data_IF_009269591235
#
_entry.id   IF_009269591235
#
_cell.length_a   1.000
_cell.length_b   1.000
_cell.length_c   1.000
_cell.angle_alpha   90.00
_cell.angle_beta   90.00
_cell.angle_gamma   90.00
#
_symmetry.space_group_name_H-M   'P 1'
#
loop_
_entity.id
_entity.type
_entity.pdbx_description
1 polymer ?
#
# COMPACT_ATOMS: atom_id res chain seq x y z
N UNK A 1 3.06 -58.02 -23.80
CA UNK A 1 3.83 -56.91 -23.12
C UNK A 1 3.00 -56.26 -22.68
N UNK A 2 2.38 -56.17 -21.31
CA UNK A 2 2.17 -55.34 -20.17
C UNK A 2 2.99 -54.26 -19.90
N UNK A 3 2.90 -53.02 -20.54
CA UNK A 3 3.58 -51.85 -19.53
C UNK A 3 2.69 -51.36 -18.38
N UNK A 4 3.22 -51.64 -17.52
CA UNK A 4 2.98 -51.08 -15.85
C UNK A 4 3.58 -50.02 -15.76
N UNK A 5 2.67 -48.46 -16.20
CA UNK A 5 3.20 -47.34 -15.92
C UNK A 5 3.30 -47.30 -14.24
N UNK A 6 4.51 -46.94 -13.64
CA UNK A 6 4.26 -46.23 -12.29
C UNK A 6 4.07 -44.92 -12.38
N UNK A 7 3.08 -44.59 -11.66
CA UNK A 7 2.54 -43.08 -11.33
C UNK A 7 3.95 -42.73 -9.55
N UNK A 8 4.48 -42.00 -9.86
CA UNK A 8 5.62 -41.39 -8.54
C UNK A 8 4.85 -40.09 -8.13
N UNK A 9 4.13 -40.30 -7.20
CA UNK A 9 3.28 -39.01 -6.12
C UNK A 9 5.08 -38.35 -6.08
N UNK A 10 5.06 -37.29 -6.38
CA UNK A 10 5.72 -36.32 -6.20
C UNK A 10 5.48 -35.41 -4.83
N UNK A 11 5.92 -35.92 -3.27
CA UNK A 11 5.73 -35.47 -2.46
C UNK A 11 5.89 -33.52 -2.19
N UNK A 12 5.54 -32.57 -2.62
CA UNK A 12 5.61 -31.27 -2.76
C UNK A 12 6.24 -30.67 -1.24
N UNK A 13 7.31 -30.46 -0.86
CA UNK A 13 7.43 -29.79 0.21
C UNK A 13 6.46 -28.49 0.57
N UNK A 14 6.24 -28.62 1.78
CA UNK A 14 4.84 -27.41 2.33
C UNK A 14 6.10 -26.45 3.00
N UNK A 15 6.16 -25.70 1.48
CA UNK A 15 6.90 -24.24 1.31
C UNK A 15 5.95 -23.18 2.15
N UNK A 16 6.62 -22.57 2.84
CA UNK A 16 6.34 -21.48 4.06
C UNK A 16 4.57 -21.14 3.22
N UNK A 17 3.03 -21.28 4.04
CA UNK A 17 2.34 -20.70 4.35
C UNK A 17 2.22 -18.92 4.46
N UNK A 18 2.13 -18.43 2.89
CA UNK A 18 1.96 -16.74 2.80
C UNK A 18 0.45 -17.39 4.36
N UNK A 19 0.60 -15.84 4.61
CA UNK A 19 -0.09 -15.52 5.58
C UNK A 19 -1.50 -14.35 4.76
N UNK A 20 -0.88 -13.81 3.74
CA UNK A 20 -2.13 -13.41 2.86
C UNK A 20 -2.25 -14.07 2.22
N UNK A 21 -4.10 -14.31 2.17
CA UNK A 21 -5.17 -15.08 1.04
C UNK A 21 -5.35 -14.52 0.01
N UNK A 22 -5.58 -12.90 0.25
CA UNK A 22 -5.95 -11.80 -0.87
C UNK A 22 -5.74 -10.72 -0.60
N UNK A 23 -5.53 -10.16 -1.97
CA UNK A 23 -5.58 -8.51 -2.09
C UNK A 23 -6.26 -7.95 -2.94
N UNK A 24 -7.45 -7.01 -2.84
CA UNK A 24 -8.49 -6.09 -3.38
C UNK A 24 -8.34 -4.87 -3.39
N UNK A 25 -9.14 -4.25 -4.08
CA UNK A 25 -8.90 -2.46 -4.57
C UNK A 25 -9.88 -2.11 -4.66
N UNK A 26 -10.27 -1.05 -4.64
CA UNK A 26 -11.40 -0.38 -4.97
C UNK A 26 -11.68 1.16 -4.01
N UNK A 27 -12.53 2.09 -3.93
CA UNK A 27 -12.76 2.96 -3.65
C UNK A 27 -13.73 2.57 -2.02
N UNK A 28 -14.20 1.82 -2.03
CA UNK A 28 -15.42 1.49 -0.99
C UNK A 28 -14.38 0.70 0.19
N UNK A 29 -15.27 1.64 1.26
CA UNK A 29 -14.91 0.95 2.75
C UNK A 29 -15.15 -0.63 3.17
N UNK A 30 -13.94 -1.46 3.23
CA UNK A 30 -15.03 -2.21 3.81
C UNK A 30 -14.66 -2.90 4.86
N UNK A 31 -13.29 -2.47 5.46
CA UNK A 31 -13.25 -2.28 7.04
C UNK A 31 -14.41 -1.32 8.23
N UNK A 32 -14.38 -1.64 9.04
CA UNK A 32 -15.39 -0.76 10.29
C UNK A 32 -14.06 -0.33 11.12
N UNK A 33 -14.55 1.10 11.32
CA UNK A 33 -14.07 2.06 12.09
C UNK A 33 -14.24 1.54 13.99
N UNK A 34 -15.49 1.29 13.93
CA UNK A 34 -15.94 0.91 15.03
C UNK A 34 -15.01 0.09 15.95
N UNK A 35 -14.83 -1.49 14.61
CA UNK A 35 -13.88 -2.53 15.81
C UNK A 35 -12.23 -2.49 15.17
N UNK A 36 -12.01 -1.35 14.92
CA UNK A 36 -10.61 -1.22 14.20
C UNK A 36 -9.17 -1.62 15.55
N UNK A 37 -8.62 -2.41 15.31
CA UNK A 37 -8.06 -2.42 16.03
C UNK A 37 -6.66 -2.05 15.83
N UNK A 38 -5.99 -0.95 14.64
CA UNK A 38 -5.33 0.15 14.69
C UNK A 38 -5.56 1.03 15.49
N UNK A 39 -4.75 1.08 16.50
CA UNK A 39 -4.88 2.46 17.28
C UNK A 39 -4.23 3.96 16.34
N UNK A 40 -5.58 4.92 16.30
CA UNK A 40 -4.94 6.00 15.46
C UNK A 40 -4.91 5.67 14.34
N UNK A 41 -6.19 5.19 13.78
CA UNK A 41 -5.74 4.47 11.88
C UNK A 41 -6.19 5.57 11.21
N UNK A 42 -7.04 6.99 11.59
CA UNK A 42 -7.51 8.00 11.06
C UNK A 42 -6.62 9.25 11.35
N UNK A 43 -5.57 8.93 11.94
CA UNK A 43 -4.57 10.39 12.29
C UNK A 43 -5.56 11.40 13.28
N UNK A 44 -6.55 11.16 13.50
CA UNK A 44 -7.80 12.26 14.81
C UNK A 44 -7.17 12.07 16.01
N UNK A 45 -6.41 11.18 16.52
CA UNK A 45 -6.47 11.04 17.99
C UNK A 45 -5.16 12.14 18.61
N UNK A 46 -4.51 12.76 17.80
CA UNK A 46 -3.72 13.87 18.21
C UNK A 46 -4.01 15.06 17.31
N UNK A 47 -3.57 16.31 17.59
CA UNK A 47 -3.90 17.68 16.95
C UNK A 47 -3.08 18.15 16.03
N UNK A 48 -2.64 18.37 14.69
CA UNK A 48 -1.32 18.70 14.19
C UNK A 48 -1.43 20.19 14.70
N UNK A 49 -0.27 21.02 15.25
CA UNK A 49 -0.62 22.48 15.61
C UNK A 49 -0.49 23.36 14.67
N UNK A 50 -0.28 22.58 13.10
CA UNK A 50 -0.31 23.61 12.42
C UNK A 50 -0.69 22.68 10.64
N UNK A 51 -1.83 23.01 10.34
CA UNK A 51 -2.23 21.81 9.13
C UNK A 51 -1.54 21.84 8.26
N UNK A 52 -1.15 21.18 7.20
CA UNK A 52 0.20 20.88 7.00
C UNK A 52 1.60 21.66 6.97
N UNK A 53 2.07 21.87 7.78
CA UNK A 53 3.19 22.38 8.54
C UNK A 53 3.24 21.33 9.67
N UNK A 54 2.95 20.09 10.13
CA UNK A 54 2.95 19.28 11.11
C UNK A 54 4.29 17.98 10.55
N UNK A 55 5.56 17.82 11.01
CA UNK A 55 6.20 17.09 10.23
C UNK A 55 5.78 15.64 11.37
N UNK A 56 6.03 14.63 10.94
CA UNK A 56 5.96 13.29 11.34
C UNK A 56 6.81 12.33 11.78
N UNK A 57 7.81 12.60 10.77
CA UNK A 57 8.62 11.04 10.72
C UNK A 57 9.98 11.64 11.50
N UNK A 58 10.65 10.50 12.60
CA UNK A 58 11.45 10.20 13.36
C UNK A 58 12.44 10.53 12.20
N UNK A 59 13.52 11.35 13.11
CA UNK A 59 14.84 11.83 12.13
C UNK A 59 14.64 12.99 11.50
N UNK A 60 13.58 13.64 11.31
CA UNK A 60 13.45 14.87 10.74
C UNK A 60 14.40 16.25 11.28
N UNK A 61 14.86 16.87 10.59
CA UNK A 61 15.51 18.31 11.41
C UNK A 61 14.19 19.42 11.31
N UNK A 62 13.23 19.54 10.50
CA UNK A 62 12.08 19.92 10.46
C UNK A 62 11.11 20.29 11.00
N UNK A 63 10.76 21.63 11.39
CA UNK A 63 9.51 22.04 12.91
C UNK A 63 8.52 22.83 12.24
N UNK A 64 7.62 22.24 13.10
CA UNK A 64 7.44 21.68 14.25
C UNK A 64 7.03 19.96 13.95
N UNK A 65 7.89 19.18 14.82
CA UNK A 65 7.81 17.69 14.88
C UNK A 65 7.15 16.66 15.98
N UNK A 66 6.13 16.28 15.81
CA UNK A 66 5.43 15.42 16.26
C UNK A 66 5.50 14.25 16.10
N UNK A 67 4.89 13.32 17.28
CA UNK A 67 4.97 11.70 17.43
C UNK A 67 3.34 11.73 17.44
N UNK A 68 3.37 10.80 16.35
CA UNK A 68 1.69 10.06 16.23
C UNK A 68 1.55 9.47 17.39
N UNK A 69 0.60 9.24 17.98
CA UNK A 69 -0.60 8.23 18.85
C UNK A 69 -0.67 7.11 17.94
N UNK A 70 0.50 5.95 18.71
CA UNK A 70 0.22 4.52 18.46
C UNK A 70 1.03 4.28 17.26
N UNK A 71 1.55 5.15 16.37
CA UNK A 71 2.16 4.97 15.66
C UNK A 71 4.26 4.89 15.70
N UNK A 72 4.62 4.19 15.32
CA UNK A 72 6.30 4.68 15.26
C UNK A 72 6.40 4.92 13.74
N UNK A 73 7.90 5.69 13.41
CA UNK A 73 8.02 6.23 11.83
C UNK A 73 9.18 6.45 12.11
N UNK A 74 9.77 6.61 11.20
CA UNK A 74 11.63 7.12 10.70
C UNK A 74 11.49 7.81 9.27
N UNK A 75 12.45 8.27 9.08
CA UNK A 75 12.93 9.27 8.06
C UNK A 75 14.49 9.89 8.07
N UNK A 76 14.77 10.18 7.18
CA UNK A 76 15.61 11.16 6.52
C UNK A 76 15.93 12.70 7.52
N UNK A 77 16.96 13.45 7.79
CA UNK A 77 17.13 14.61 8.16
C UNK A 77 16.05 15.78 7.72
N UNK A 78 16.28 15.88 6.51
CA UNK A 78 15.70 16.35 5.06
C UNK A 78 14.69 16.01 4.79
N UNK A 79 13.54 14.72 5.25
CA UNK A 79 12.62 14.63 4.42
C UNK A 79 11.53 15.42 5.06
N UNK A 80 10.39 15.34 4.49
CA UNK A 80 9.27 16.40 4.57
C UNK A 80 8.23 15.76 4.90
N UNK A 81 7.81 14.65 5.45
CA UNK A 81 6.39 14.22 5.57
C UNK A 81 5.80 15.05 6.69
N UNK A 82 4.38 15.02 5.99
CA UNK A 82 3.66 16.33 6.67
C UNK A 82 2.53 15.73 7.20
N UNK A 83 1.67 15.94 8.25
CA UNK A 83 0.45 15.58 8.97
C UNK A 83 -0.23 17.01 8.81
N UNK A 84 -1.74 16.56 8.45
CA UNK A 84 -2.54 17.17 8.80
C UNK A 84 -3.59 17.46 7.35
N UNK A 85 -4.39 18.47 7.07
CA UNK A 85 -4.48 18.89 5.65
C UNK A 85 -4.62 20.34 5.18
N UNK A 86 -5.04 20.11 3.67
CA UNK A 86 -4.99 21.63 3.28
C UNK A 86 -6.51 22.68 4.04
N UNK A 87 -6.78 23.47 3.14
CA UNK A 87 -7.76 24.52 3.61
C UNK A 87 -9.32 23.75 3.05
N UNK A 88 -8.98 22.87 3.11
CA UNK A 88 -10.48 21.87 2.82
C UNK A 88 -9.96 20.29 2.63
N UNK A 89 -10.68 18.88 2.93
CA UNK A 89 -9.93 17.38 2.82
C UNK A 89 -9.27 17.69 1.75
N UNK A 90 -8.29 16.91 2.24
CA UNK A 90 -7.12 16.96 1.44
C UNK A 90 -5.75 17.25 1.72
N UNK A 91 -4.35 16.75 1.38
CA UNK A 91 -3.29 16.81 1.54
C UNK A 91 -2.07 16.63 1.06
N UNK A 92 -1.35 18.11 0.38
CA UNK A 92 -0.52 17.91 -0.49
C UNK A 92 -1.28 17.61 -1.92
N UNK A 93 -2.47 18.43 -1.88
CA UNK A 93 -3.31 17.90 -3.28
C UNK A 93 -3.67 16.57 -3.62
N UNK A 94 -3.95 16.05 -2.44
CA UNK A 94 -4.21 14.69 -2.92
C UNK A 94 -6.01 14.89 -2.89
N UNK A 95 -6.72 13.55 -3.33
CA UNK A 95 -7.82 13.42 -2.68
C UNK A 95 -8.54 13.83 -1.51
N UNK A 96 -9.76 14.04 -1.34
CA UNK A 96 -10.37 14.17 0.13
C UNK A 96 -9.88 13.06 0.91
N UNK A 97 -9.67 13.16 1.98
CA UNK A 97 -9.35 12.50 3.00
C UNK A 97 -10.54 11.42 3.17
N UNK A 98 -10.15 10.01 3.35
CA UNK A 98 -11.34 9.72 3.51
C UNK A 98 -12.10 9.27 4.65
N UNK A 99 -11.80 9.44 5.98
CA UNK A 99 -11.88 9.76 7.36
C UNK A 99 -11.74 10.85 7.93
N UNK A 100 -12.33 11.56 8.90
CA UNK A 100 -11.65 12.91 9.78
C UNK A 100 -11.47 13.97 8.69
N UNK A 101 -10.43 14.78 9.13
CA UNK A 101 -9.74 15.88 8.47
C UNK A 101 -8.53 15.72 8.49
N UNK A 102 -7.36 14.26 8.83
CA UNK A 102 -5.71 14.26 8.83
C UNK A 102 -5.96 13.32 8.77
N UNK A 103 -4.43 13.51 7.56
CA UNK A 103 -3.60 12.75 6.62
C UNK A 103 -2.08 12.66 6.66
N UNK A 104 -2.03 11.25 6.66
CA UNK A 104 -0.29 11.93 6.34
C UNK A 104 0.44 11.65 4.78
N UNK A 105 1.36 12.77 4.74
CA UNK A 105 2.12 12.15 3.61
C UNK A 105 3.28 11.81 3.13
N UNK A 106 3.99 11.24 3.03
CA UNK A 106 4.97 10.68 2.96
C UNK A 106 6.52 11.47 2.21
N UNK A 107 6.36 12.75 2.02
CA UNK A 107 7.45 13.60 1.58
C UNK A 107 8.70 12.68 1.89
N UNK A 108 9.22 12.31 1.10
CA UNK A 108 10.81 11.81 1.10
C UNK A 108 12.16 12.28 -0.14
N UNK A 109 11.47 13.11 -1.12
CA UNK A 109 12.32 13.35 -1.56
C UNK A 109 12.30 12.76 -3.33
N UNK A 110 13.68 13.10 -4.18
CA UNK A 110 13.53 12.28 -5.22
C UNK A 110 14.67 10.90 -5.04
N UNK A 111 14.07 10.01 -5.78
CA UNK A 111 14.93 8.31 -5.30
C UNK A 111 16.33 9.09 -6.32
N UNK A 112 17.40 8.42 -5.50
CA UNK A 112 19.00 8.84 -6.06
C UNK A 112 18.39 6.81 -7.47
N UNK A 113 18.73 6.49 -6.76
CA UNK A 113 18.64 5.05 -7.89
C UNK A 113 16.68 4.75 -7.59
N UNK A 114 16.70 3.88 -8.60
CA UNK A 114 15.74 2.80 -9.01
C UNK A 114 16.03 1.73 -9.93
N UNK A 115 16.02 0.42 -9.24
CA UNK A 115 16.09 -0.78 -10.31
C UNK A 115 14.87 -1.39 -10.06
N UNK A 116 14.64 -2.00 -11.42
CA UNK A 116 13.41 -2.89 -12.11
C UNK A 116 12.92 -2.12 -12.41
N UNK A 117 12.12 -2.44 -13.60
CA UNK A 117 10.87 -1.41 -14.55
C UNK A 117 9.48 -2.29 -13.83
N UNK A 118 8.56 -1.29 -13.15
CA UNK A 118 7.46 -1.90 -12.60
C UNK A 118 6.33 -2.10 -13.46
N UNK A 119 5.70 -2.84 -13.12
CA UNK A 119 4.10 -3.39 -13.84
C UNK A 119 3.38 -2.79 -13.12
N UNK A 120 2.63 -1.72 -13.19
CA UNK A 120 1.15 -1.51 -12.50
C UNK A 120 0.17 -2.31 -13.08
N UNK A 121 -0.32 -3.49 -11.80
CA UNK A 121 -1.76 -3.61 -11.96
C UNK A 121 -3.04 -2.35 -12.47
N UNK A 122 -4.28 -2.97 -12.64
CA UNK A 122 -5.03 -2.09 -12.96
C UNK A 122 -6.06 -2.26 -11.01
N UNK A 123 -5.39 -3.10 -10.21
CA UNK A 123 -5.99 -3.11 -8.94
C UNK A 123 -5.13 -2.09 -8.55
N UNK A 124 -3.70 -1.45 -8.58
CA UNK A 124 -2.65 -0.80 -7.97
C UNK A 124 -1.58 -1.54 -7.20
N UNK A 125 -1.62 -3.17 -7.33
CA UNK A 125 -0.61 -4.03 -7.04
C UNK A 125 0.54 -3.58 -7.95
N UNK A 126 1.68 -3.95 -7.73
CA UNK A 126 2.85 -3.48 -8.77
C UNK A 126 3.68 -5.03 -8.17
N UNK A 127 4.10 -5.21 -9.83
CA UNK A 127 5.33 -5.83 -9.58
C UNK A 127 6.78 -6.04 -10.68
N UNK A 128 7.47 -6.53 -10.08
CA UNK A 128 8.77 -6.35 -10.58
C UNK A 128 9.29 -7.53 -11.42
N UNK A 129 9.91 -7.65 -12.44
CA UNK A 129 10.68 -8.92 -13.29
C UNK A 129 11.95 -9.23 -12.21
N UNK A 130 12.28 -8.46 -11.00
CA UNK A 130 13.00 -8.87 -9.50
C UNK A 130 12.55 -8.17 -8.56
N UNK A 131 13.40 -8.80 -7.79
CA UNK A 131 13.77 -7.79 -6.25
C UNK A 131 14.17 -6.36 -6.90
N UNK A 132 12.99 -5.04 -6.82
CA UNK A 132 13.93 -3.74 -6.87
C UNK A 132 14.81 -3.29 -5.86
N UNK A 133 15.68 -2.21 -6.37
CA UNK A 133 16.37 -1.61 -5.59
C UNK A 133 15.95 -0.37 -5.12
N UNK A 134 15.39 0.26 -3.99
CA UNK A 134 15.37 2.05 -3.79
C UNK A 134 16.32 2.61 -2.82
N UNK A 135 16.95 3.34 -3.88
CA UNK A 135 18.06 3.71 -3.02
C UNK A 135 17.53 5.49 -2.65
N UNK A 136 17.18 6.09 -2.13
CA UNK A 136 16.44 7.50 -1.64
C UNK A 136 17.99 8.38 -1.46
N UNK A 137 18.17 9.94 -1.93
CA UNK A 137 19.25 10.93 -1.56
C UNK A 137 19.81 10.46 -0.39
N UNK A 138 20.84 10.48 0.08
CA UNK A 138 21.56 10.51 1.68
C UNK A 138 20.64 11.10 2.75
N UNK A 139 20.07 12.54 2.35
CA UNK A 139 19.95 13.21 3.43
C UNK A 139 18.42 13.35 3.48
N UNK A 140 17.84 12.93 2.71
CA UNK A 140 16.32 12.42 2.32
C UNK A 140 16.08 11.35 2.95
N UNK A 141 16.59 10.04 2.86
CA UNK A 141 15.85 8.33 2.87
C UNK A 141 14.55 8.37 3.40
N UNK A 142 14.32 6.89 3.07
CA UNK A 142 13.11 6.95 3.06
C UNK A 142 12.53 7.36 4.42
N UNK A 143 10.64 7.49 3.94
CA UNK A 143 9.87 7.59 5.05
C UNK A 143 9.11 6.48 5.36
N UNK A 144 9.15 6.10 6.49
CA UNK A 144 8.27 4.55 6.68
C UNK A 144 7.32 4.81 8.63
N UNK A 145 5.99 4.61 8.22
CA UNK A 145 5.42 4.70 9.58
C UNK A 145 4.88 3.45 9.43
N UNK A 146 4.74 2.68 10.87
CA UNK A 146 4.98 1.09 11.42
C UNK A 146 4.04 1.13 12.19
N UNK A 147 2.86 0.20 12.59
CA UNK A 147 2.10 -0.11 14.02
C UNK A 147 2.44 -1.53 14.23
N UNK A 148 2.46 -2.14 15.38
CA UNK A 148 2.73 -3.63 15.95
C UNK A 148 1.79 -3.95 16.56
N UNK A 149 0.24 -4.86 15.57
CA UNK A 149 -0.46 -5.54 16.62
C UNK A 149 0.11 -6.99 17.05
N UNK A 150 -0.73 -6.75 18.61
CA UNK A 150 0.01 -8.26 19.68
C UNK A 150 -1.45 -8.57 19.80
N UNK A 151 -0.95 -9.90 20.08
CA UNK A 151 -2.35 -11.00 20.54
C UNK A 151 -3.45 -11.16 19.39
N UNK A 152 -3.08 -11.18 18.30
CA UNK A 152 -3.72 -11.84 17.43
C UNK A 152 -3.69 -13.99 16.85
N UNK A 153 -4.73 -13.65 17.03
CA UNK A 153 -5.23 -14.75 16.58
C UNK A 153 -4.89 -15.76 15.27
N UNK A 154 -4.22 -16.81 15.26
CA UNK A 154 -2.85 -17.03 14.11
C UNK A 154 -4.07 -18.21 13.65
N UNK A 155 -5.07 -18.80 14.16
CA UNK A 155 -6.62 -19.51 13.41
C UNK A 155 -7.46 -18.55 12.53
N UNK A 156 -7.40 -17.07 13.03
CA UNK A 156 -8.56 -16.20 12.43
C UNK A 156 -8.22 -14.87 11.10
N UNK A 157 -9.27 -15.25 10.53
CA UNK A 157 -8.99 -14.37 9.13
C UNK A 157 -8.87 -13.03 9.97
N UNK A 158 -7.94 -12.39 9.00
CA UNK A 158 -7.89 -10.56 9.50
C UNK A 158 -8.33 -9.80 8.08
N UNK A 159 -8.88 -8.46 8.19
CA UNK A 159 -8.71 -7.41 6.73
C UNK A 159 -7.81 -6.70 7.20
N UNK A 160 -7.33 -6.23 6.72
CA UNK A 160 -6.30 -4.92 6.78
C UNK A 160 -6.92 -4.08 5.45
N UNK A 161 -7.33 -2.75 5.80
CA UNK A 161 -7.71 -1.74 4.77
C UNK A 161 -7.35 -0.57 5.25
N UNK A 162 -6.61 -0.03 3.95
CA UNK A 162 -6.57 1.24 4.18
C UNK A 162 -6.33 2.00 2.76
N UNK A 163 -6.79 3.48 3.03
CA UNK A 163 -7.27 4.61 1.52
C UNK A 163 -5.66 5.28 1.55
N UNK A 164 -5.36 5.34 0.36
CA UNK A 164 -4.39 5.91 -0.38
C UNK A 164 -4.86 6.93 -1.41
N UNK A 165 -4.17 7.80 -1.45
CA UNK A 165 -4.20 8.69 -2.07
C UNK A 165 -2.16 9.36 -3.19
N UNK A 166 -2.28 10.38 -3.78
CA UNK A 166 -0.79 10.37 -4.33
C UNK A 166 -1.20 12.28 -4.66
N UNK A 167 0.34 12.81 -3.93
CA UNK A 167 0.42 14.24 -4.00
C UNK A 167 -0.17 14.55 -5.83
N UNK A 168 -0.69 15.60 -5.17
CA UNK A 168 -1.61 16.45 -6.41
C UNK A 168 -2.39 15.51 -7.33
N UNK A 169 -2.50 14.73 -6.69
CA UNK A 169 -3.83 13.67 -7.21
C UNK A 169 -5.44 14.96 -8.05
N UNK A 170 -5.79 15.55 -6.68
CA UNK A 170 -7.20 16.19 -7.54
C UNK A 170 -6.71 17.37 -7.59
N UNK A 171 -5.51 17.68 -8.98
CA UNK A 171 -5.30 18.82 -9.42
C UNK A 171 -5.46 18.43 -10.67
N UNK A 172 -5.71 19.41 -11.67
CA UNK A 172 -6.58 19.17 -13.29
C UNK A 172 -4.60 19.17 -13.87
N UNK A 173 -3.78 20.15 -13.54
CA UNK A 173 -2.31 20.09 -14.15
C UNK A 173 -1.63 19.08 -13.19
N UNK A 174 -1.63 18.37 -12.81
CA UNK A 174 -0.57 17.57 -11.78
C UNK A 174 1.10 17.69 -12.37
N UNK A 175 1.76 17.96 -11.60
CA UNK A 175 3.27 18.25 -12.26
C UNK A 175 3.64 16.41 -12.33
N UNK A 176 2.95 15.66 -11.84
CA UNK A 176 3.75 14.17 -11.73
C UNK A 176 3.04 13.84 -13.22
N UNK A 177 3.32 12.76 -13.49
CA UNK A 177 3.22 12.00 -14.72
C UNK A 177 2.72 10.92 -14.85
N UNK A 178 2.27 10.54 -13.63
CA UNK A 178 1.52 9.50 -13.45
C UNK A 178 1.68 8.78 -11.84
N UNK A 179 1.33 7.85 -11.62
CA UNK A 179 1.31 7.04 -10.36
C UNK A 179 2.68 6.72 -9.47
N UNK A 180 2.52 6.87 -8.16
CA UNK A 180 3.83 6.83 -7.65
C UNK A 180 4.03 4.99 -6.81
N UNK A 181 5.05 4.86 -6.04
CA UNK A 181 5.18 3.66 -5.66
C UNK A 181 5.85 3.80 -4.23
N UNK A 182 4.58 2.91 -3.17
CA UNK A 182 5.24 2.41 -1.92
C UNK A 182 5.52 1.35 -1.97
N UNK A 183 6.17 0.75 -0.73
CA UNK A 183 6.56 -0.40 -0.02
C UNK A 183 5.30 -0.70 0.76
N UNK A 184 4.96 -1.92 1.13
CA UNK A 184 3.80 -2.01 1.81
C UNK A 184 4.64 -3.52 2.68
N UNK A 185 5.51 -3.74 3.53
CA UNK A 185 5.75 -5.16 4.45
C UNK A 185 4.83 -5.62 5.58
N UNK A 186 4.64 -7.07 5.59
CA UNK A 186 3.96 -7.13 7.01
C UNK A 186 4.87 -8.36 7.57
N UNK A 187 4.98 -8.40 8.83
CA UNK A 187 6.06 -9.37 9.33
C UNK A 187 5.17 -11.16 8.72
N UNK A 188 6.66 -11.50 8.26
CA UNK A 188 6.41 -13.06 7.97
C UNK A 188 5.90 -12.77 6.45
N UNK A 189 6.16 -11.38 6.01
CA UNK A 189 5.64 -11.83 4.33
C UNK A 189 6.53 -11.42 3.38
N UNK A 190 7.18 -11.35 2.37
CA UNK A 190 7.50 -10.92 1.08
C UNK A 190 7.32 -9.26 1.38
N UNK A 191 7.94 -8.38 0.76
CA UNK A 191 7.60 -7.25 0.52
C UNK A 191 6.85 -6.97 -0.56
N UNK A 192 5.31 -5.92 -0.30
CA UNK A 192 4.79 -5.75 -1.52
C UNK A 192 4.57 -4.23 -1.72
N UNK A 193 4.34 -4.04 -3.11
CA UNK A 193 4.38 -2.90 -3.56
C UNK A 193 3.35 -2.40 -4.20
N UNK A 194 2.61 -1.13 -4.00
CA UNK A 194 1.29 -0.66 -4.03
C UNK A 194 1.58 1.01 -5.15
N UNK A 195 0.77 1.24 -5.71
CA UNK A 195 0.68 2.19 -6.56
C UNK A 195 -0.19 3.66 -5.50
N UNK A 196 0.68 4.53 -5.66
CA UNK A 196 0.19 5.39 -5.11
C UNK A 196 -0.58 6.80 -6.26
N UNK A 197 -1.97 6.53 -6.35
CA UNK A 197 -2.72 7.31 -7.60
C UNK A 197 -2.66 8.81 -7.65
N UNK A 198 -2.38 9.05 -8.82
CA UNK A 198 -2.22 10.64 -9.92
C UNK A 198 -3.23 11.20 -9.86
N UNK A 199 -4.51 10.72 -9.74
CA UNK A 199 -5.36 11.65 -10.78
C UNK A 199 -5.41 10.94 -11.93
N UNK A 200 -4.64 10.96 -12.70
CA UNK A 200 -4.23 10.75 -14.40
C UNK A 200 -4.44 9.19 -14.66
N UNK A 201 -4.38 7.83 -13.78
CA UNK A 201 -4.19 6.71 -14.08
C UNK A 201 -5.34 6.09 -14.18
N UNK A 202 -5.74 4.69 -14.45
CA UNK A 202 -7.00 4.61 -14.41
C UNK A 202 -7.58 3.65 -12.61
N UNK A 203 -6.61 4.24 -12.07
CA UNK A 203 -6.69 4.08 -10.16
C UNK A 203 -7.59 4.96 -9.95
N UNK A 204 -7.75 6.14 -10.60
CA UNK A 204 -8.22 7.65 -10.38
C UNK A 204 -7.32 8.21 -9.32
N UNK A 205 -8.13 9.28 -8.68
CA UNK A 205 -7.46 10.16 -7.49
C UNK A 205 -7.19 9.93 -6.02
N UNK A 206 -7.59 8.43 -5.79
CA UNK A 206 -7.22 7.51 -4.64
C UNK A 206 -7.99 6.26 -4.51
N UNK A 207 -7.86 5.48 -3.98
CA UNK A 207 -8.12 3.83 -3.78
C UNK A 207 -7.60 3.56 -2.47
N UNK A 208 -8.76 2.37 -1.93
CA UNK A 208 -8.47 1.60 -0.67
C UNK A 208 -7.79 0.43 -1.24
N UNK A 209 -6.94 -0.30 -0.82
CA UNK A 209 -5.98 -1.59 -0.81
C UNK A 209 -6.77 -2.45 0.44
N UNK A 210 -7.50 -3.98 0.07
CA UNK A 210 -7.83 -4.49 1.09
C UNK A 210 -7.03 -6.07 0.93
N UNK A 211 -6.21 -5.88 1.76
CA UNK A 211 -5.41 -7.13 2.14
C UNK A 211 -6.13 -7.89 3.64
N UNK A 212 -6.57 -9.09 3.06
CA UNK A 212 -7.15 -10.45 3.47
C UNK A 212 -5.65 -11.44 3.97
N UNK A 213 -5.47 -11.76 5.23
CA UNK A 213 -4.83 -12.52 5.92
C UNK A 213 -5.23 -13.32 7.11
N UNK A 214 -4.36 -14.24 7.71
CA UNK A 214 -4.09 -14.73 8.43
C UNK A 214 -2.96 -15.20 8.94
N UNK A 215 -2.72 -14.40 10.41
CA UNK A 215 -1.64 -14.07 10.86
C UNK A 215 -0.41 -15.57 11.46
N UNK A 216 0.88 -15.56 10.72
CA UNK A 216 1.79 -16.54 10.89
C UNK A 216 1.79 -16.42 12.35
N UNK A 217 2.09 -15.28 13.27
CA UNK A 217 2.08 -15.27 14.74
C UNK A 217 0.99 -14.27 15.09
N UNK A 218 1.44 -14.15 16.47
CA UNK A 218 0.53 -13.16 17.29
C UNK A 218 0.58 -11.91 17.14
N UNK A 219 1.76 -11.60 16.49
CA UNK A 219 2.55 -10.48 16.59
C UNK A 219 2.81 -10.08 15.06
N UNK A 220 2.72 -9.06 14.78
CA UNK A 220 2.12 -8.43 13.29
C UNK A 220 2.53 -7.54 13.45
N UNK A 221 3.62 -6.72 12.67
CA UNK A 221 4.24 -5.16 11.98
C UNK A 221 3.54 -5.06 11.04
N UNK A 222 2.70 -4.19 10.51
CA UNK A 222 2.56 -3.41 9.38
C UNK A 222 3.62 -2.18 8.86
N UNK A 223 3.84 -1.47 7.78
CA UNK A 223 4.68 -0.86 7.59
C UNK A 223 4.47 -0.56 6.35
N UNK A 224 4.59 0.80 6.15
CA UNK A 224 4.44 1.37 4.78
C UNK A 224 5.83 2.42 4.61
N UNK A 225 6.52 2.03 3.28
CA UNK A 225 7.68 3.02 2.91
C UNK A 225 7.58 3.39 2.08
N UNK A 226 7.87 4.87 1.85
CA UNK A 226 8.03 5.73 0.91
C UNK A 226 9.34 5.85 0.63
N UNK A 227 9.85 5.47 -0.02
CA UNK A 227 11.34 5.81 -1.09
C UNK A 227 11.63 7.05 -1.60
N UNK A 228 10.65 7.80 -2.21
CA UNK A 228 10.75 9.13 -2.45
C UNK A 228 10.23 8.85 -4.48
N UNK A 229 10.01 10.41 -4.87
CA UNK A 229 9.21 10.42 -6.06
C UNK A 229 10.25 9.46 -7.05
N UNK A 230 9.25 8.56 -7.70
CA UNK A 230 10.26 7.86 -8.94
C UNK A 230 10.21 8.65 -9.85
N UNK A 231 11.51 8.55 -10.57
CA UNK A 231 12.16 9.48 -11.41
C UNK A 231 11.74 8.25 -12.82
N UNK A 232 10.68 8.55 -13.39
CA UNK A 232 10.92 7.59 -14.53
C UNK A 232 11.00 7.93 -15.96
N UNK A 233 11.47 7.61 -17.10
CA UNK A 233 11.49 8.76 -18.24
C UNK A 233 10.72 9.65 -18.63
N UNK A 234 9.39 9.09 -18.19
CA UNK A 234 8.05 10.53 -18.64
C UNK A 234 7.77 11.20 -17.44
N UNK A 235 8.81 11.08 -16.54
CA UNK A 235 9.11 12.22 -15.66
C UNK A 235 8.66 11.88 -13.78
N UNK A 236 8.79 12.41 -12.91
CA UNK A 236 8.06 12.26 -11.59
C UNK A 236 6.67 11.71 -11.42
N UNK A 237 7.05 10.61 -10.25
CA UNK A 237 5.79 10.03 -10.14
C UNK A 237 5.60 10.91 -8.52
N UNK A 238 3.96 10.70 -8.19
CA UNK A 238 3.59 11.66 -6.89
C UNK A 238 3.97 10.52 -5.50
N UNK A 239 4.51 11.00 -4.49
CA UNK A 239 4.38 10.19 -3.44
C UNK A 239 3.22 10.10 -2.36
N UNK A 240 2.94 9.26 -1.55
CA UNK A 240 1.88 8.69 -1.08
C UNK A 240 1.20 10.07 0.11
N UNK A 241 0.03 9.40 0.01
CA UNK A 241 -1.13 10.08 1.09
C UNK A 241 -1.91 8.91 1.50
N UNK A 242 -1.62 9.01 3.16
CA UNK A 242 -2.21 7.48 3.47
C UNK A 242 -3.25 7.90 4.42
N UNK A 243 -4.60 7.45 4.62
CA UNK A 243 -5.93 7.56 5.64
C UNK A 243 -6.36 6.36 5.89
N UNK A 244 -7.03 6.41 7.08
CA UNK A 244 -8.29 5.91 7.69
C UNK A 244 -7.41 4.12 7.56
N UNK A 245 -6.62 3.75 7.96
CA UNK A 245 -5.82 2.25 8.36
C UNK A 245 -6.82 1.58 9.55
N UNK A 246 -7.29 0.78 8.96
CA UNK A 246 -8.16 -0.43 9.33
C UNK A 246 -7.56 -1.49 9.69
N UNK A 247 -7.61 -2.49 10.47
CA UNK A 247 -7.86 -4.21 10.90
C UNK A 247 -8.38 -4.56 11.53
N UNK A 248 -9.39 -5.44 11.10
CA UNK A 248 -10.33 -6.20 11.69
C UNK A 248 -10.38 -7.59 11.79
N UNK A 249 -11.57 -8.00 12.75
CA UNK A 249 -11.27 -9.70 12.40
C UNK A 249 -12.23 -9.72 11.14
N UNK A 250 -12.38 -10.54 10.28
CA UNK A 250 -12.47 -10.99 8.95
C UNK A 250 -13.98 -12.51 9.14
N UNK A 251 -14.88 -12.57 9.43
CA UNK A 251 -15.78 -13.65 9.49
C UNK A 251 -16.35 -14.10 8.20
N UNK A 252 -15.85 -12.92 6.96
CA UNK A 252 -16.64 -13.71 5.31
C UNK A 252 -16.53 -14.19 4.82
N UNK A 253 -16.51 -14.40 3.36
CA UNK A 253 -16.15 -15.17 2.48
C UNK A 253 -14.75 -14.20 2.00
N UNK A 254 -13.21 -14.95 2.17
CA UNK A 254 -12.69 -14.07 1.71
C UNK A 254 -12.53 -14.22 -0.16
N UNK A 255 -12.18 -12.90 -0.56
CA UNK A 255 -12.50 -12.54 -2.49
C UNK A 255 -11.25 -13.12 -2.79
N UNK A 256 -11.59 -13.95 -3.95
CA UNK A 256 -10.53 -14.09 -5.03
C UNK A 256 -9.43 -13.36 -5.26
N UNK A 257 -8.44 -13.92 -5.29
CA UNK A 257 -7.59 -13.11 -6.31
C UNK A 257 -7.95 -12.43 -7.43
N UNK A 258 -7.40 -10.80 -7.83
CA UNK A 258 -8.22 -10.21 -9.09
C UNK A 258 -7.71 -10.72 -9.92
N UNK A 259 -6.12 -11.46 -9.68
CA UNK A 259 -4.98 -12.23 -10.84
C UNK A 259 -5.54 -13.51 -11.68
N UNK A 260 -6.58 -13.99 -10.64
CA UNK A 260 -7.07 -15.44 -11.59
C UNK A 260 -8.68 -14.83 -11.53
N UNK A 261 -8.88 -13.79 -11.87
CA UNK A 261 -10.50 -13.74 -12.46
C UNK A 261 -9.89 -13.33 -13.59
N UNK A 262 -9.14 -12.35 -13.96
CA UNK A 262 -8.63 -12.34 -15.46
C UNK A 262 -8.53 -13.37 -16.42
N UNK A 263 -7.61 -14.65 -15.69
CA UNK A 263 -6.99 -15.44 -16.91
C UNK A 263 -8.33 -16.55 -17.23
N UNK A 264 -9.48 -16.69 -16.29
CA UNK A 264 -10.72 -17.38 -16.41
C UNK A 264 -11.53 -15.99 -17.90
N UNK A 265 -11.63 -15.13 -18.04
CA UNK A 265 -12.35 -14.20 -19.15
C UNK A 265 -11.21 -14.43 -20.11
N UNK A 266 -10.23 -14.18 -20.22
CA UNK A 266 -9.32 -14.64 -21.13
C UNK A 266 -9.32 -16.04 -22.32
N UNK A 267 -9.62 -16.79 -21.04
CA UNK A 267 -9.72 -18.34 -21.83
C UNK A 267 -10.73 -18.41 -22.81
N UNK A 268 -11.63 -18.51 -21.98
CA UNK A 268 -13.46 -17.95 -22.51
C UNK A 268 -13.19 -17.10 -23.80
N UNK A 269 -12.83 -16.18 -24.13
CA UNK A 269 -12.59 -15.10 -25.75
C UNK A 269 -11.82 -16.64 -26.71
N UNK A 270 -10.84 -16.92 -26.16
CA UNK A 270 -9.66 -17.81 -26.80
C UNK A 270 -10.57 -19.05 -27.82
N UNK A 271 -11.63 -19.58 -26.22
CA UNK A 271 -12.28 -20.59 -26.96
C UNK A 271 -13.39 -20.54 -27.96
N UNK A 272 -13.79 -19.28 -27.86
CA UNK A 272 -14.86 -19.12 -28.74
C UNK A 272 -14.70 -17.92 -30.11
N UNK A 273 -13.05 -17.96 -30.49
CA UNK A 273 -12.62 -17.64 -31.80
C UNK A 273 -12.39 -18.99 -31.84
N UNK A 274 -12.23 -19.77 -31.86
CA UNK A 274 -11.80 -21.19 -32.33
C UNK A 274 -13.47 -21.90 -32.72
N UNK A 275 -14.84 -21.84 -32.86
CA UNK A 275 -15.75 -22.46 -33.27
C UNK A 275 -16.43 -21.82 -34.81
N UNK A 276 -15.54 -20.60 -35.32
CA UNK A 276 -16.03 -20.38 -36.68
C UNK A 276 -14.45 -20.21 -37.18
N UNK A 277 -14.33 -21.42 -37.89
CA UNK A 277 -13.63 -21.78 -39.05
C UNK A 277 -14.19 -22.68 -39.66
#
# INVERSE_FOLDING_TARGET
>A
MKSISFLACLALATGASASILSIQSGDTLVGNHGSNLITNGSFEADDPAQANLSYWATGTANTPYFNLTGWQSSGGSSNYALWGHDTGPGLEGSAPLADGNDGLYFGAGIMAITSGVPVFHPDGTITFGSTPVFQPKPTFGPVSLFQTLNGLNTSQTYLLDFWVSGEDASFTTSQFSGDGIFEFNMTGESSMYFAAPSGSSGLGTSQRYQVYFKPSASSVTFDWVNYGHWASPTGLRTEIVLDDVIVNTYNGTVPEPTSMAALALGVGAICRRRRQA
#
